data_IF_765414698929
#
_entry.id   IF_765414698929
#
_cell.length_a   1.000
_cell.length_b   1.000
_cell.length_c   1.000
_cell.angle_alpha   90.00
_cell.angle_beta   90.00
_cell.angle_gamma   90.00
#
_symmetry.space_group_name_H-M   'P 1'
#
loop_
_entity.id
_entity.type
_entity.pdbx_description
1 polymer ?
#
# COMPACT_ATOMS: atom_id res chain seq x y z
N UNK A 1 19.73 14.07 19.75
CA UNK A 1 19.29 12.72 18.44
C UNK A 1 18.36 13.69 17.74
N UNK A 2 18.42 14.11 16.51
CA UNK A 2 17.86 15.20 15.61
C UNK A 2 16.97 13.84 15.20
N UNK A 3 15.61 13.83 14.92
CA UNK A 3 15.16 13.09 13.91
C UNK A 3 15.02 13.79 12.68
N UNK A 4 15.69 13.71 12.14
CA UNK A 4 16.28 14.77 10.58
C UNK A 4 15.23 13.92 9.74
N UNK A 5 14.10 14.38 8.86
CA UNK A 5 12.99 14.19 7.83
C UNK A 5 11.97 15.30 8.03
N UNK A 6 11.98 16.35 8.53
CA UNK A 6 10.94 17.85 7.90
C UNK A 6 11.62 18.34 6.91
N UNK A 7 10.99 18.12 5.73
CA UNK A 7 10.78 19.12 4.49
C UNK A 7 10.73 20.31 4.49
N UNK A 8 11.92 21.47 3.46
CA UNK A 8 11.62 22.71 3.60
C UNK A 8 10.64 23.55 3.67
N UNK A 9 8.95 22.63 3.69
CA UNK A 9 7.96 23.76 4.17
C UNK A 9 7.23 23.39 5.42
N UNK A 10 7.89 22.67 6.30
CA UNK A 10 7.30 22.82 7.09
C UNK A 10 5.79 21.97 7.38
N UNK A 11 5.63 21.41 5.90
CA UNK A 11 4.20 20.81 5.86
C UNK A 11 4.35 19.01 5.75
N UNK A 12 4.09 18.26 6.78
CA UNK A 12 3.99 16.92 6.53
C UNK A 12 3.27 16.48 4.61
N UNK A 13 3.68 16.06 4.30
CA UNK A 13 3.36 15.36 3.34
C UNK A 13 2.23 14.48 2.97
N UNK A 14 1.19 14.43 2.07
CA UNK A 14 -0.11 13.78 2.35
C UNK A 14 -0.07 12.02 2.86
N UNK A 15 0.78 11.75 2.27
CA UNK A 15 1.17 9.91 2.43
C UNK A 15 1.96 9.71 3.88
N UNK A 16 2.78 10.58 4.71
CA UNK A 16 2.86 10.31 5.74
C UNK A 16 2.11 10.04 6.51
N UNK A 17 0.44 11.17 6.28
CA UNK A 17 -0.27 10.85 7.05
C UNK A 17 -0.85 9.48 7.86
N UNK A 18 -0.99 8.84 5.98
CA UNK A 18 -1.24 7.32 6.09
C UNK A 18 -0.74 6.36 7.00
N UNK A 19 -1.43 5.40 8.40
CA UNK A 19 -1.38 4.91 9.04
C UNK A 19 -0.98 3.29 8.31
N UNK A 20 -1.36 3.01 7.25
CA UNK A 20 -0.62 1.82 6.57
C UNK A 20 0.65 2.25 5.32
N UNK A 21 0.76 3.45 5.28
CA UNK A 21 1.92 3.96 4.15
C UNK A 21 3.60 3.82 5.71
N UNK A 22 3.35 4.15 7.13
CA UNK A 22 4.04 4.40 7.97
C UNK A 22 4.50 2.80 8.31
N UNK A 23 3.26 2.01 7.88
CA UNK A 23 3.78 0.52 8.67
C UNK A 23 4.08 -0.21 7.27
N UNK A 24 3.98 -0.36 6.10
CA UNK A 24 4.60 -0.44 4.52
C UNK A 24 5.87 -0.08 4.74
N UNK A 25 6.28 1.64 4.86
CA UNK A 25 7.45 1.77 5.48
C UNK A 25 8.44 0.77 6.09
N UNK A 26 7.80 1.18 7.06
CA UNK A 26 8.73 0.10 8.35
C UNK A 26 9.22 -1.53 8.08
N UNK A 27 7.94 -2.13 7.19
CA UNK A 27 8.22 -3.56 6.49
C UNK A 27 9.46 -3.19 5.70
N UNK A 28 9.44 -2.28 4.70
CA UNK A 28 10.28 -2.50 3.44
C UNK A 28 12.01 -2.12 4.35
N UNK A 29 12.20 -1.37 4.95
CA UNK A 29 13.13 -1.20 6.20
C UNK A 29 13.39 -2.82 7.10
N UNK A 30 12.49 -3.15 7.49
CA UNK A 30 12.59 -4.15 8.41
C UNK A 30 13.21 -5.66 6.83
N UNK A 31 12.48 -5.76 5.75
CA UNK A 31 12.69 -6.87 4.93
C UNK A 31 14.66 -6.53 4.32
N UNK A 32 14.53 -5.03 3.97
CA UNK A 32 15.88 -4.78 3.59
C UNK A 32 17.30 -5.25 4.65
N UNK A 33 16.85 -5.08 5.55
CA UNK A 33 17.34 -5.31 7.19
C UNK A 33 17.81 -6.81 7.13
N UNK A 34 17.18 -7.44 7.19
CA UNK A 34 17.27 -8.90 7.05
C UNK A 34 17.79 -9.67 6.24
N UNK A 35 17.71 -8.95 4.66
CA UNK A 35 18.07 -9.52 3.30
C UNK A 35 19.08 -9.30 3.36
N UNK A 36 19.97 -8.02 3.90
CA UNK A 36 21.56 -7.49 4.08
C UNK A 36 21.92 -8.87 4.90
N UNK A 37 21.68 -9.24 5.95
CA UNK A 37 21.91 -10.63 6.57
C UNK A 37 22.27 -11.47 6.17
N UNK A 38 21.24 -12.18 4.95
CA UNK A 38 22.15 -13.61 3.94
C UNK A 38 23.24 -13.30 3.36
N UNK A 39 23.66 -14.22 3.82
CA UNK A 39 25.77 -13.72 3.97
C UNK A 39 25.56 -14.95 2.61
N UNK A 40 24.78 -15.84 1.99
CA UNK A 40 25.30 -16.80 0.71
C UNK A 40 25.28 -16.04 -0.50
N UNK A 41 26.19 -16.17 -1.43
CA UNK A 41 26.29 -16.05 -2.76
C UNK A 41 24.87 -16.51 -3.82
N UNK A 42 24.13 -17.65 -3.20
CA UNK A 42 23.16 -17.94 -3.89
C UNK A 42 21.81 -17.21 -3.83
N UNK A 43 21.60 -16.45 -2.56
CA UNK A 43 20.82 -15.42 -1.90
C UNK A 43 21.08 -13.94 -2.73
N UNK A 44 21.92 -14.01 -3.41
CA UNK A 44 21.32 -12.51 -4.20
C UNK A 44 20.37 -11.96 -5.30
N UNK A 45 20.00 -13.33 -5.50
CA UNK A 45 18.96 -13.00 -6.31
C UNK A 45 17.48 -12.98 -5.69
N UNK A 46 17.47 -13.95 -4.52
CA UNK A 46 16.33 -13.69 -3.51
C UNK A 46 16.22 -13.00 -2.66
N UNK A 47 17.50 -11.96 -2.49
CA UNK A 47 17.44 -10.93 -1.75
C UNK A 47 16.97 -9.90 -2.58
N UNK A 48 17.36 -9.68 -3.68
CA UNK A 48 16.87 -8.89 -4.56
C UNK A 48 15.51 -8.66 -4.60
N UNK A 49 14.99 -9.57 -4.98
CA UNK A 49 13.43 -9.89 -4.98
C UNK A 49 12.75 -9.17 -3.74
N UNK A 50 13.43 -9.92 -3.18
CA UNK A 50 12.41 -9.56 -1.64
C UNK A 50 12.22 -7.79 -1.30
N UNK A 51 13.86 -7.34 -1.18
CA UNK A 51 13.62 -5.73 -1.25
C UNK A 51 12.98 -5.13 -2.17
N UNK A 52 12.82 -5.31 -3.40
CA UNK A 52 12.36 -4.87 -4.58
C UNK A 52 10.59 -5.19 -4.41
N UNK A 53 9.92 -6.56 -3.57
CA UNK A 53 8.66 -6.30 -3.77
C UNK A 53 8.41 -5.97 -2.23
N UNK A 54 9.31 -5.38 -1.17
CA UNK A 54 8.90 -4.89 -0.23
C UNK A 54 9.24 -3.50 -0.68
N UNK A 55 9.82 -2.95 -1.02
CA UNK A 55 10.60 -1.37 -1.36
C UNK A 55 8.80 -0.71 -2.70
N UNK A 56 8.35 -2.01 -3.54
CA UNK A 56 7.26 -1.74 -3.67
C UNK A 56 5.82 -1.48 -3.62
N UNK A 57 5.85 -1.94 -2.30
CA UNK A 57 4.69 -1.45 -1.72
C UNK A 57 4.08 -0.28 -1.00
N UNK A 58 5.53 0.41 0.06
CA UNK A 58 5.82 2.39 -0.14
C UNK A 58 5.17 2.83 -0.73
N UNK A 59 6.05 2.78 -1.96
CA UNK A 59 6.08 3.66 -3.34
C UNK A 59 4.87 3.49 -3.86
N UNK A 60 4.09 2.37 -3.99
CA UNK A 60 2.76 2.62 -4.62
C UNK A 60 1.97 3.23 -4.02
N UNK A 61 2.19 3.20 -2.31
CA UNK A 61 1.43 4.45 -1.93
C UNK A 61 1.28 5.39 -2.29
N UNK A 62 2.96 5.87 -1.94
CA UNK A 62 2.89 7.28 -2.53
C UNK A 62 2.74 7.58 -4.01
N UNK A 63 2.95 6.84 -4.52
CA UNK A 63 2.63 7.44 -5.98
C UNK A 63 1.05 7.28 -6.10
N UNK A 64 0.10 6.57 -5.69
CA UNK A 64 -1.09 6.55 -5.64
C UNK A 64 -1.83 7.69 -4.80
N UNK A 65 -1.44 8.24 -3.90
CA UNK A 65 -1.69 8.97 -3.34
C UNK A 65 -1.69 10.55 -3.98
N UNK A 66 -0.53 10.70 -4.32
CA UNK A 66 -0.51 11.77 -5.54
C UNK A 66 -1.02 11.65 -6.83
N UNK A 67 -2.14 10.67 -7.09
CA UNK A 67 -3.08 10.89 -7.99
C UNK A 67 -4.09 11.41 -7.71
N UNK A 68 -4.75 12.50 -8.68
CA UNK A 68 -5.86 12.94 -9.24
C UNK A 68 -7.20 11.55 -9.10
N UNK A 69 -8.17 11.74 -7.73
CA UNK A 69 -9.10 10.85 -8.10
C UNK A 69 -8.65 9.01 -7.22
N UNK A 70 -9.99 8.61 -6.23
CA UNK A 70 -10.12 7.34 -5.56
C UNK A 70 -9.71 6.15 -6.63
N UNK A 71 -10.50 6.22 -7.89
CA UNK A 71 -10.16 5.35 -8.50
C UNK A 71 -9.03 4.96 -8.85
N UNK A 72 -8.11 5.87 -9.46
CA UNK A 72 -6.44 5.93 -9.61
C UNK A 72 -5.91 5.47 -8.10
N UNK A 73 -6.13 5.89 -7.07
CA UNK A 73 -5.33 5.67 -6.01
C UNK A 73 -5.75 3.98 -5.38
N UNK A 74 -6.95 3.82 -5.75
CA UNK A 74 -7.04 1.94 -5.96
C UNK A 74 -6.59 1.19 -6.63
N UNK A 75 -5.80 1.59 -7.82
CA UNK A 75 -5.54 0.98 -9.03
C UNK A 75 -4.05 0.94 -8.05
N UNK A 76 -2.81 2.07 -7.59
CA UNK A 76 -1.99 1.81 -6.89
C UNK A 76 -2.03 1.22 -5.77
N UNK A 77 -3.23 0.90 -5.01
CA UNK A 77 -3.30 -0.10 -4.03
C UNK A 77 -2.97 -0.81 -4.32
N UNK A 78 -3.57 -1.50 -5.06
CA UNK A 78 -4.12 -2.67 -5.62
C UNK A 78 -2.48 -3.48 -6.16
N UNK A 79 -1.69 -2.38 -6.92
CA UNK A 79 -0.11 -3.12 -7.01
C UNK A 79 0.25 -3.18 -6.09
N UNK A 80 0.24 -2.29 -4.73
CA UNK A 80 1.05 -2.39 -3.35
C UNK A 80 0.44 -3.98 -2.67
N UNK A 81 -0.70 -4.00 -3.04
CA UNK A 81 -1.01 -5.44 -2.79
C UNK A 81 -0.51 -6.60 -2.83
N UNK A 82 -0.87 -6.40 -4.44
CA UNK A 82 0.39 -8.19 -4.98
C UNK A 82 1.48 -7.90 -4.75
N UNK A 83 2.60 -7.01 -4.76
CA UNK A 83 4.02 -6.60 -4.17
C UNK A 83 3.70 -7.44 -2.96
N UNK A 84 2.68 -7.03 -1.77
CA UNK A 84 2.79 -7.61 -0.44
C UNK A 84 2.64 -9.50 -0.60
N UNK A 85 1.99 -9.72 -2.13
CA UNK A 85 1.91 -10.65 -1.67
C UNK A 85 3.59 -11.85 -2.48
N UNK A 86 3.42 -11.26 -3.19
CA UNK A 86 4.94 -11.62 -3.39
C UNK A 86 6.23 -11.66 -2.53
N UNK A 87 6.18 -10.57 -1.46
CA UNK A 87 6.89 -10.66 -0.46
C UNK A 87 6.66 -11.71 0.10
N UNK A 88 5.56 -12.05 0.28
CA UNK A 88 5.21 -13.08 1.41
C UNK A 88 5.71 -14.88 1.30
N UNK A 89 5.16 -14.75 -0.85
CA UNK A 89 6.44 -16.00 -1.32
C UNK A 89 7.50 -15.86 -0.95
N UNK A 90 8.62 -14.87 -1.15
CA UNK A 90 9.87 -14.61 -0.88
C UNK A 90 9.97 -15.38 0.55
N UNK A 91 9.23 -14.60 1.58
CA UNK A 91 9.77 -14.59 2.72
C UNK A 91 9.50 -16.74 2.91
N UNK A 92 8.42 -17.05 2.68
CA UNK A 92 8.73 -18.73 2.63
C UNK A 92 9.72 -19.61 2.49
N UNK A 93 10.01 -19.07 0.76
CA UNK A 93 11.31 -19.36 0.09
C UNK A 93 12.66 -19.37 1.12
N UNK A 94 12.80 -17.90 1.71
CA UNK A 94 13.75 -17.63 2.33
C UNK A 94 13.97 -18.41 3.52
N UNK A 95 12.97 -18.42 4.13
CA UNK A 95 12.54 -19.46 5.42
C UNK A 95 12.82 -21.21 4.93
N UNK A 96 12.65 -21.68 4.05
CA UNK A 96 12.76 -23.05 3.19
C UNK A 96 14.15 -23.30 3.31
N UNK A 97 14.82 -21.96 2.51
CA UNK A 97 16.23 -22.35 2.36
C UNK A 97 17.14 -21.75 3.45
N UNK A 98 16.53 -21.78 4.50
CA UNK A 98 17.27 -21.29 5.69
C UNK A 98 18.14 -19.97 5.82
N UNK A 99 17.71 -19.18 5.02
CA UNK A 99 18.24 -18.04 4.45
C UNK A 99 17.93 -17.31 5.73
N UNK A 100 16.76 -16.93 6.75
CA UNK A 100 16.17 -16.02 7.48
C UNK A 100 16.23 -16.97 8.52
N UNK A 101 16.28 -16.69 10.05
CA UNK A 101 15.67 -17.37 10.88
C UNK A 101 14.42 -17.58 11.56
N UNK A 102 13.65 -18.40 12.05
CA UNK A 102 12.24 -18.26 12.26
C UNK A 102 11.51 -17.19 12.78
N UNK A 103 12.15 -16.08 14.08
CA UNK A 103 12.19 -15.03 14.20
C UNK A 103 11.95 -14.22 13.48
N UNK A 104 12.98 -13.96 12.44
CA UNK A 104 12.57 -13.16 11.57
C UNK A 104 11.40 -12.97 10.16
N UNK A 105 11.70 -14.36 9.91
CA UNK A 105 10.31 -14.96 9.09
C UNK A 105 8.85 -14.34 9.73
N UNK A 106 8.58 -14.82 11.26
CA UNK A 106 8.00 -14.41 11.49
C UNK A 106 6.79 -13.25 11.73
N UNK A 107 8.61 -12.62 12.13
CA UNK A 107 8.38 -10.93 12.40
C UNK A 107 7.84 -10.15 11.11
N UNK A 108 8.56 -10.57 9.73
CA UNK A 108 8.22 -10.22 8.25
C UNK A 108 7.30 -10.55 8.06
N UNK A 109 6.64 -12.10 7.90
CA UNK A 109 5.16 -12.20 7.71
C UNK A 109 4.13 -11.72 8.13
N UNK A 110 4.44 -11.14 9.40
CA UNK A 110 3.33 -10.40 10.40
C UNK A 110 2.83 -9.05 9.98
N UNK A 111 4.10 -8.61 9.65
CA UNK A 111 4.47 -6.68 9.54
C UNK A 111 3.51 -6.87 7.93
N UNK A 112 3.53 -7.91 7.02
CA UNK A 112 3.40 -8.07 5.77
C UNK A 112 1.66 -8.13 6.26
N UNK A 113 1.26 -8.97 6.44
CA UNK A 113 -0.40 -9.74 7.18
C UNK A 113 -0.66 -8.60 7.44
N UNK A 114 -0.61 -7.90 8.64
CA UNK A 114 -0.90 -6.38 8.86
C UNK A 114 -1.19 -5.71 8.25
N UNK A 115 -0.03 -4.83 6.75
CA UNK A 115 0.04 -3.81 5.78
C UNK A 115 -0.53 -4.51 4.80
N UNK A 116 -0.99 -5.55 4.19
CA UNK A 116 -2.13 -6.18 3.38
C UNK A 116 -3.33 -6.04 3.72
N UNK A 117 -3.72 -6.28 4.93
CA UNK A 117 -5.03 -5.87 5.67
C UNK A 117 -5.55 -4.53 6.00
N UNK A 118 -4.40 -3.92 5.94
CA UNK A 118 -4.88 -2.29 6.02
C UNK A 118 -5.28 -1.66 4.55
N UNK A 119 -4.54 -2.61 3.57
CA UNK A 119 -4.56 -1.97 2.14
C UNK A 119 -6.19 -2.28 1.95
N UNK A 120 -6.29 -3.78 2.58
CA UNK A 120 -7.26 -4.35 2.02
C UNK A 120 -8.63 -3.45 2.33
N UNK A 121 -8.44 -2.75 3.85
CA UNK A 121 -9.16 -1.82 4.33
C UNK A 121 -9.76 -0.86 3.79
N UNK A 122 -9.01 -0.08 3.43
CA UNK A 122 -8.69 1.18 2.46
C UNK A 122 -9.23 1.23 1.01
N UNK A 123 -8.96 -0.14 0.48
CA UNK A 123 -9.79 -0.51 -0.68
C UNK A 123 -11.16 -0.51 -0.85
N UNK A 124 -11.67 -1.02 0.21
CA UNK A 124 -13.12 -1.59 0.59
C UNK A 124 -13.71 0.03 1.09
N UNK A 125 -13.02 1.18 1.87
CA UNK A 125 -13.35 2.16 1.66
C UNK A 125 -13.87 3.14 0.64
N UNK A 126 -12.82 2.96 -0.09
CA UNK A 126 -12.87 3.93 -1.40
C UNK A 126 -13.88 3.74 -2.39
N UNK A 127 -14.19 1.72 -2.31
CA UNK A 127 -15.07 1.43 -2.98
C UNK A 127 -16.67 1.93 -2.51
N UNK A 128 -16.66 1.41 -1.49
CA UNK A 128 -18.11 2.11 -0.34
C UNK A 128 -18.19 3.63 -0.60
N UNK A 129 -16.84 4.45 -0.90
CA UNK A 129 -17.29 5.70 -1.01
C UNK A 129 -17.78 6.30 -2.70
N UNK A 130 -17.27 5.38 -3.59
CA UNK A 130 -17.95 5.68 -5.32
C UNK A 130 -19.37 5.53 -5.08
N UNK A 131 -19.76 4.28 -4.38
CA UNK A 131 -21.17 3.93 -5.09
C UNK A 131 -22.23 5.02 -3.92
N UNK A 132 -21.72 5.85 -2.86
CA UNK A 132 -22.63 6.63 -2.27
C UNK A 132 -22.75 8.38 -3.14
N UNK A 133 -21.53 8.22 -3.75
CA UNK A 133 -21.57 9.42 -4.88
C UNK A 133 -22.39 9.11 -6.02
N UNK A 134 -22.67 8.22 -6.45
CA UNK A 134 -23.63 8.06 -7.99
C UNK A 134 -25.16 8.04 -7.38
N UNK A 135 -25.39 8.04 -6.05
CA UNK A 135 -26.90 8.18 -5.89
C UNK A 135 -27.80 9.32 -5.36
N UNK A 136 -26.60 10.36 -5.43
CA UNK A 136 -27.02 11.71 -4.64
C UNK A 136 -26.67 12.40 -6.33
N UNK A 137 -26.67 12.42 -7.36
CA UNK A 137 -26.82 13.43 -8.17
C UNK A 137 -28.11 13.15 -9.63
N UNK A 138 -29.18 12.33 -8.91
CA UNK A 138 -30.34 11.96 -9.70
C UNK A 138 -31.42 11.96 -9.38
N UNK A 139 -31.74 13.13 -8.51
CA UNK A 139 -32.63 13.70 -8.23
C UNK A 139 -33.29 14.99 -8.12
N UNK A 140 -33.31 15.59 -9.27
CA UNK A 140 -34.00 16.55 -10.14
C UNK A 140 -35.08 16.01 -11.04
N UNK A 141 -36.33 16.21 -11.04
CA UNK A 141 -37.49 15.59 -11.68
C UNK A 141 -37.66 16.85 -12.17
N UNK A 142 -38.02 16.93 -13.74
CA UNK A 142 -38.52 18.07 -14.25
C UNK A 142 -39.93 18.52 -14.01
N UNK A 143 -40.06 19.45 -14.07
CA UNK A 143 -41.52 20.29 -14.03
C UNK A 143 -42.55 20.03 -15.03
N UNK A 144 -43.76 19.88 -14.76
CA UNK A 144 -44.70 19.27 -15.75
C UNK A 144 -44.88 20.69 -16.58
N UNK A 145 -44.85 21.34 -17.89
CA UNK A 145 -45.23 22.39 -18.70
C UNK A 145 -46.66 22.00 -18.95
N UNK A 146 -47.14 22.83 -18.23
CA UNK A 146 -49.03 22.49 -18.53
C UNK A 146 -48.95 23.25 -20.03
N UNK A 147 -49.51 22.54 -21.09
CA UNK A 147 -50.00 23.08 -22.05
C UNK A 147 -51.12 23.45 -21.98
N UNK A 148 -51.13 25.25 -22.61
CA UNK A 148 -52.55 25.92 -22.46
C UNK A 148 -52.45 25.96 -23.90
N UNK A 149 -53.46 25.58 -24.58
CA UNK A 149 -54.06 25.58 -25.37
C UNK A 149 -54.82 27.26 -25.80
N UNK A 150 -54.79 27.89 -26.45
CA UNK A 150 -55.54 28.75 -27.18
C UNK A 150 -54.93 30.31 -27.49
#
# INVERSE_FOLDING_TARGET
MSDGFISESGRMEPFKRLRVWRKAHALAINTHRVAAGMRSSLAISLRSQMVRAAMSIPTNIVEGRGQKGEREFARFLRIALNSGSELQYHLIVARELKMISERDFTSLSDQATEVRKMIHGLLSRLAGQSATRTTSVENKQPEPQLSEQL
#
